data_IF_419573997279
#
_entry.id   IF_419573997279
#
_cell.length_a   1.000
_cell.length_b   1.000
_cell.length_c   1.000
_cell.angle_alpha   90.00
_cell.angle_beta   90.00
_cell.angle_gamma   90.00
#
_symmetry.space_group_name_H-M   'P 1'
#
loop_
_entity.id
_entity.type
_entity.pdbx_description
1 polymer ?
#
# COMPACT_ATOMS: atom_id res chain seq x y z
N UNK A 1 12.76 4.84 23.42
CA UNK A 1 14.28 4.21 23.47
C UNK A 1 13.77 3.72 21.91
N UNK A 2 13.09 3.28 21.14
CA UNK A 2 13.36 2.93 19.80
C UNK A 2 12.76 4.64 18.62
N UNK A 3 13.36 4.73 17.87
CA UNK A 3 13.39 5.50 17.33
C UNK A 3 12.17 5.16 16.00
N UNK A 4 10.81 6.13 15.52
CA UNK A 4 9.98 5.82 14.39
C UNK A 4 10.39 5.26 13.52
N UNK A 5 11.57 4.96 13.45
CA UNK A 5 11.72 4.24 12.02
C UNK A 5 11.82 2.66 11.98
N UNK A 6 12.08 2.47 13.60
CA UNK A 6 11.76 1.15 13.50
C UNK A 6 10.44 0.16 14.25
N UNK A 7 9.33 0.85 13.74
CA UNK A 7 8.10 0.73 14.26
C UNK A 7 7.48 0.80 12.34
N UNK A 8 7.05 -0.64 12.07
CA UNK A 8 6.18 -0.45 11.07
C UNK A 8 4.88 -1.13 11.52
N UNK A 9 3.94 -0.64 11.30
CA UNK A 9 2.39 -0.30 10.76
C UNK A 9 1.60 -1.11 9.44
N UNK A 10 1.41 -2.39 9.90
CA UNK A 10 0.15 -3.06 8.79
C UNK A 10 -0.75 -2.76 9.36
N UNK A 11 -1.37 -2.18 7.94
CA UNK A 11 -3.08 -1.82 7.58
C UNK A 11 -3.78 -2.20 6.71
N UNK A 12 -4.73 -3.03 7.46
CA UNK A 12 -6.12 -3.91 6.19
C UNK A 12 -6.82 -2.86 6.03
N UNK A 13 -7.43 -2.37 5.18
CA UNK A 13 -8.36 -1.14 4.73
C UNK A 13 -9.30 -2.19 3.66
N UNK A 14 -10.49 -1.74 3.53
CA UNK A 14 -11.60 -1.66 2.41
C UNK A 14 -12.69 -0.67 2.44
N UNK A 15 -13.26 -0.30 1.56
CA UNK A 15 -13.79 0.77 1.07
C UNK A 15 -15.16 -0.10 2.03
N UNK A 16 -16.00 1.28 2.62
CA UNK A 16 -16.66 1.70 3.10
C UNK A 16 -17.41 3.19 3.11
N UNK A 17 -18.80 3.23 2.77
CA UNK A 17 -18.97 4.51 2.64
C UNK A 17 -19.57 5.32 3.79
N UNK A 18 -19.91 4.39 4.87
CA UNK A 18 -19.70 5.00 5.98
C UNK A 18 -18.57 5.74 6.83
N UNK A 19 -17.68 5.22 6.17
CA UNK A 19 -16.59 5.94 7.47
C UNK A 19 -15.98 7.37 6.05
N UNK A 20 -15.48 9.00 6.85
CA UNK A 20 -15.15 9.63 6.71
C UNK A 20 -14.04 10.00 5.04
N UNK A 21 -13.71 8.60 5.23
CA UNK A 21 -12.61 8.75 4.03
C UNK A 21 -13.01 7.70 3.36
N UNK A 22 -13.83 7.01 3.02
CA UNK A 22 -14.40 6.28 2.79
C UNK A 22 -14.13 4.90 2.56
N UNK A 23 -13.19 4.48 3.81
CA UNK A 23 -12.33 3.27 3.91
C UNK A 23 -12.11 2.50 5.24
N UNK A 24 -12.27 2.14 5.47
CA UNK A 24 -12.63 1.07 6.90
C UNK A 24 -11.24 0.73 7.70
N UNK A 25 -10.58 0.52 8.55
CA UNK A 25 -9.67 -0.81 9.07
C UNK A 25 -10.33 -1.68 9.52
N UNK A 26 -9.50 -2.83 9.19
CA UNK A 26 -9.97 -4.23 9.52
C UNK A 26 -8.35 -4.93 10.24
N UNK A 27 -8.70 -6.13 10.84
CA UNK A 27 -7.89 -6.71 11.77
C UNK A 27 -8.23 -8.39 11.63
N UNK A 28 -7.49 -8.68 12.45
CA UNK A 28 -6.99 -10.39 11.63
C UNK A 28 -7.25 -10.57 10.92
N UNK A 29 -6.43 -9.71 9.79
CA UNK A 29 -6.62 -10.60 8.10
C UNK A 29 -7.27 -10.26 7.66
N UNK A 30 -8.43 -9.17 8.30
CA UNK A 30 -9.20 -8.58 7.18
C UNK A 30 -10.43 -9.36 7.66
N UNK A 31 -10.69 -9.91 8.66
CA UNK A 31 -11.64 -10.80 9.09
C UNK A 31 -12.91 -9.70 10.21
N UNK A 32 -12.10 -8.98 10.75
CA UNK A 32 -12.56 -8.16 11.52
C UNK A 32 -12.95 -6.99 11.43
N UNK A 33 -14.24 -5.69 11.78
CA UNK A 33 -14.49 -4.98 10.64
C UNK A 33 -14.14 -4.34 12.33
N UNK A 34 -13.70 -2.99 12.32
CA UNK A 34 -13.59 -1.93 13.23
C UNK A 34 -14.34 -0.76 13.08
N UNK A 35 -14.19 0.29 13.97
CA UNK A 35 -14.99 1.47 13.65
C UNK A 35 -14.01 2.46 13.59
N UNK A 36 -12.77 2.21 12.97
CA UNK A 36 -11.84 3.14 12.53
C UNK A 36 -11.51 3.87 10.81
N UNK A 37 -11.50 4.80 10.99
CA UNK A 37 -11.60 5.27 9.77
C UNK A 37 -10.01 5.42 9.34
N UNK A 38 -9.58 4.83 8.13
CA UNK A 38 -8.41 4.80 7.34
C UNK A 38 -7.25 5.65 7.49
N UNK A 39 -7.42 6.85 7.07
CA UNK A 39 -6.76 7.90 7.19
C UNK A 39 -6.33 8.01 8.48
N UNK A 40 -7.64 8.54 9.21
CA UNK A 40 -7.67 9.13 10.86
C UNK A 40 -6.47 8.09 11.53
N UNK A 41 -6.56 6.98 11.51
CA UNK A 41 -6.09 5.32 12.06
C UNK A 41 -4.82 6.10 11.54
N UNK A 42 -4.36 6.12 10.66
CA UNK A 42 -3.13 6.36 9.42
C UNK A 42 -2.21 7.76 10.22
N UNK A 43 -3.22 8.82 10.55
CA UNK A 43 -2.22 9.47 11.44
C UNK A 43 -2.18 9.50 12.39
N UNK A 44 -3.12 9.07 13.42
CA UNK A 44 -3.12 8.36 14.89
C UNK A 44 -1.52 7.49 14.80
N UNK A 45 -1.97 6.69 14.33
CA UNK A 45 -0.57 5.63 14.20
C UNK A 45 0.93 6.20 14.39
N UNK A 46 0.86 7.51 13.41
CA UNK A 46 2.08 8.33 13.14
C UNK A 46 1.89 9.09 14.38
N UNK A 47 1.47 9.62 14.84
CA UNK A 47 1.71 10.56 16.18
C UNK A 47 1.79 9.87 17.11
N UNK A 48 1.93 8.23 17.52
CA UNK A 48 1.99 7.44 18.52
C UNK A 48 3.38 6.46 18.30
N UNK A 49 4.55 7.37 16.89
CA UNK A 49 5.37 6.82 16.48
C UNK A 49 5.61 5.67 15.83
N UNK A 50 4.55 5.17 14.67
CA UNK A 50 4.91 4.50 13.10
C UNK A 50 5.55 5.22 12.38
N UNK A 51 6.96 4.90 12.13
CA UNK A 51 7.91 5.09 11.23
C UNK A 51 7.65 4.92 9.95
N UNK A 52 6.60 4.03 9.58
CA UNK A 52 6.21 3.27 8.02
C UNK A 52 5.26 2.82 8.00
N UNK A 53 3.87 2.84 6.91
CA UNK A 53 2.65 1.64 6.95
C UNK A 53 3.42 1.01 5.39
N UNK A 54 2.88 -0.38 5.69
CA UNK A 54 2.58 -1.80 5.16
C UNK A 54 1.07 -1.08 4.64
N UNK A 55 0.55 -0.38 3.58
CA UNK A 55 -1.21 -0.65 3.13
C UNK A 55 -1.22 -1.53 2.82
N UNK A 56 -2.56 -2.29 2.83
CA UNK A 56 -3.28 -3.35 2.23
C UNK A 56 -4.47 -3.11 2.02
N UNK A 57 -5.03 -2.88 0.26
CA UNK A 57 -6.04 -3.00 0.05
C UNK A 57 -6.85 -4.27 0.17
N UNK A 58 -8.02 -5.02 0.95
CA UNK A 58 -8.63 -5.93 1.33
C UNK A 58 -9.11 -6.38 -0.04
N UNK A 59 -9.76 -5.23 -0.62
CA UNK A 59 -10.74 -5.00 -2.20
C UNK A 59 -9.62 -5.34 -2.94
N UNK A 60 -8.67 -4.90 -2.93
CA UNK A 60 -7.71 -4.84 -4.41
C UNK A 60 -6.97 -6.36 -4.20
N UNK A 61 -6.91 -6.75 -2.99
CA UNK A 61 -5.88 -8.25 -3.11
C UNK A 61 -6.57 -9.44 -3.40
N UNK A 62 -5.59 -10.01 -4.52
CA UNK A 62 -5.72 -11.19 -5.35
C UNK A 62 -6.35 -10.77 -6.15
N UNK A 63 -6.87 -9.69 -6.89
CA UNK A 63 -7.66 -9.43 -8.25
C UNK A 63 -6.92 -9.72 -9.46
N UNK A 64 -5.63 -8.96 -8.71
CA UNK A 64 -4.27 -8.90 -10.03
C UNK A 64 -5.09 -7.72 -11.01
N UNK A 65 -6.10 -7.18 -10.70
CA UNK A 65 -6.40 -5.64 -11.40
C UNK A 65 -5.65 -4.50 -10.94
N UNK A 66 -4.69 -4.41 -10.23
CA UNK A 66 -3.64 -3.11 -9.66
C UNK A 66 -3.82 -2.94 -8.22
N UNK A 67 -3.35 -2.40 -7.88
CA UNK A 67 -3.45 -1.62 -6.50
C UNK A 67 -4.46 -0.68 -6.35
N UNK A 68 -5.31 -0.53 -5.18
CA UNK A 68 -5.89 0.22 -4.52
C UNK A 68 -5.91 2.25 -4.73
N UNK A 69 -5.25 2.91 -6.13
CA UNK A 69 -4.92 4.12 -5.93
C UNK A 69 -5.51 5.42 -5.35
N UNK A 70 -6.61 5.53 -4.87
CA UNK A 70 -7.42 6.57 -4.65
C UNK A 70 -6.86 6.21 -3.00
N UNK A 71 -6.98 4.68 -2.06
CA UNK A 71 -6.70 4.66 -0.99
C UNK A 71 -5.34 5.16 -0.65
N UNK A 72 -4.53 4.08 -2.01
CA UNK A 72 -3.01 4.85 -1.62
C UNK A 72 -2.63 6.11 -1.65
N UNK A 73 -2.67 6.53 -2.34
CA UNK A 73 -2.85 8.07 -2.59
C UNK A 73 -3.14 9.28 -1.35
N UNK A 74 -4.19 8.48 -0.72
CA UNK A 74 -4.99 9.30 0.17
C UNK A 74 -3.95 9.49 1.17
N UNK A 75 -3.52 8.01 1.78
CA UNK A 75 -2.92 7.73 2.86
C UNK A 75 -1.36 8.61 2.95
N UNK A 76 -0.82 8.10 1.61
CA UNK A 76 0.52 8.99 0.94
C UNK A 76 0.62 10.34 1.39
N UNK A 77 -0.93 11.01 1.40
CA UNK A 77 -0.67 12.34 1.40
C UNK A 77 -0.66 13.21 2.74
N UNK A 78 -1.34 12.02 3.82
CA UNK A 78 -1.86 12.34 5.01
C UNK A 78 -0.86 12.07 5.95
N UNK A 79 0.16 11.56 5.65
CA UNK A 79 1.11 11.01 6.35
C UNK A 79 3.10 11.69 5.62
N UNK A 80 3.40 11.72 6.98
CA UNK A 80 4.81 12.39 6.38
C UNK A 80 5.75 10.87 6.30
N UNK A 81 5.52 9.57 6.83
CA UNK A 81 6.26 8.34 6.51
C UNK A 81 6.01 7.57 5.02
N UNK A 82 7.15 6.71 4.88
CA UNK A 82 6.97 6.10 3.64
C UNK A 82 5.70 5.22 4.32
N UNK A 83 5.35 5.16 2.64
CA UNK A 83 3.95 4.25 2.83
C UNK A 83 3.93 3.15 1.59
N UNK A 84 3.84 1.97 1.90
CA UNK A 84 4.26 0.73 1.21
C UNK A 84 2.70 -0.32 1.00
N UNK A 85 2.59 0.20 -0.72
CA UNK A 85 1.40 0.11 -1.57
C UNK A 85 1.24 -1.79 -1.31
N UNK A 86 0.39 -2.49 -0.62
CA UNK A 86 0.14 -4.49 -1.20
C UNK A 86 -1.33 -4.36 -1.26
N UNK A 87 -1.64 -5.23 -2.44
CA UNK A 87 -2.57 -5.86 -2.79
C UNK A 87 -2.98 -5.51 -3.74
N UNK A 88 -3.08 -6.44 -5.29
CA UNK A 88 -3.82 -6.08 -6.25
C UNK A 88 -2.68 -6.32 -7.60
N UNK A 89 -1.74 -5.98 -7.13
CA UNK A 89 -0.22 -5.80 -8.27
C UNK A 89 -0.56 -7.34 -9.12
N UNK A 90 -0.52 -6.98 -10.58
CA UNK A 90 -1.05 -8.05 -11.39
C UNK A 90 0.06 -8.13 -12.66
N UNK A 91 0.44 -7.02 -12.80
CA UNK A 91 2.00 -6.45 -13.75
C UNK A 91 2.59 -5.31 -13.24
N UNK A 92 3.68 -4.98 -13.77
CA UNK A 92 4.48 -3.93 -14.00
C UNK A 92 3.93 -2.68 -14.23
N UNK A 93 2.90 -2.19 -14.91
CA UNK A 93 2.75 -1.16 -14.97
C UNK A 93 1.37 -0.86 -13.48
N UNK A 94 1.16 -1.68 -12.89
CA UNK A 94 0.46 -1.35 -11.82
C UNK A 94 1.36 -0.82 -10.94
N UNK A 95 2.75 -1.49 -10.77
CA UNK A 95 3.33 -1.08 -9.97
C UNK A 95 4.10 0.63 -10.41
N UNK A 96 4.11 0.87 -11.47
CA UNK A 96 4.57 2.33 -12.18
C UNK A 96 3.10 2.90 -11.43
N UNK A 97 2.12 2.97 -12.04
CA UNK A 97 0.71 3.68 -11.33
C UNK A 97 1.06 3.84 -9.93
N UNK A 98 1.07 2.88 -9.15
CA UNK A 98 1.27 3.33 -7.37
C UNK A 98 2.26 4.14 -7.14
N UNK A 99 2.93 3.70 -7.76
CA UNK A 99 4.79 4.38 -7.20
C UNK A 99 4.79 5.95 -8.02
N UNK A 100 3.82 6.36 -8.92
CA UNK A 100 3.50 7.56 -9.39
C UNK A 100 2.03 8.32 -8.99
N UNK A 101 0.87 7.40 -9.39
CA UNK A 101 -0.02 8.17 -9.14
C UNK A 101 -0.21 7.96 -8.05
N UNK A 102 -0.45 7.06 -7.38
CA UNK A 102 -0.66 6.47 -5.99
C UNK A 102 -0.04 6.95 -4.87
N UNK A 103 1.44 8.05 -5.72
CA UNK A 103 2.41 8.05 -4.29
C UNK A 103 3.06 7.23 -3.43
N UNK A 104 2.85 5.85 -3.50
CA UNK A 104 3.55 4.76 -2.13
C UNK A 104 4.72 5.05 -2.60
N UNK A 105 5.71 5.00 -1.61
CA UNK A 105 7.26 4.92 -1.63
C UNK A 105 8.09 4.04 -1.98
N UNK A 106 6.96 2.59 -1.65
CA UNK A 106 7.49 1.36 -2.43
C UNK A 106 5.80 0.21 -2.39
N UNK A 107 6.40 -0.61 -3.56
CA UNK A 107 5.20 -1.86 -3.06
C UNK A 107 5.29 -2.71 -3.49
N UNK A 108 4.38 -3.77 -3.19
CA UNK A 108 5.16 -5.08 -2.09
C UNK A 108 4.32 -6.15 -3.24
N UNK A 109 4.81 -6.94 -3.96
CA UNK A 109 4.72 -7.59 -4.92
C UNK A 109 4.87 -9.56 -4.59
N UNK A 110 3.49 -10.15 -4.91
CA UNK A 110 3.93 -11.94 -4.63
C UNK A 110 3.31 -12.57 -5.79
N UNK A 111 1.87 -12.36 -5.53
CA UNK A 111 1.49 -13.04 -7.13
C UNK A 111 2.21 -13.33 -8.22
N UNK A 112 2.87 -11.70 -8.80
CA UNK A 112 3.45 -12.16 -10.08
C UNK A 112 4.66 -12.37 -9.75
N UNK A 113 5.48 -12.82 -9.11
CA UNK A 113 6.76 -13.43 -9.12
C UNK A 113 6.46 -15.01 -8.46
N UNK A 114 5.61 -15.07 -7.34
CA UNK A 114 4.77 -16.74 -7.02
C UNK A 114 4.66 -17.50 -8.56
N UNK A 115 3.98 -16.73 -9.34
CA UNK A 115 3.01 -17.28 -10.75
C UNK A 115 4.46 -17.57 -11.45
N UNK A 116 5.36 -16.95 -11.30
CA UNK A 116 6.86 -17.33 -12.44
C UNK A 116 6.74 -16.66 -13.67
N UNK A 117 5.27 -15.85 -13.75
CA UNK A 117 5.00 -14.82 -14.47
C UNK A 117 5.96 -13.81 -15.04
N UNK A 118 6.61 -13.50 -13.99
CA UNK A 118 7.78 -11.81 -13.99
C UNK A 118 8.80 -12.46 -12.98
N UNK A 119 10.20 -11.77 -13.40
CA UNK A 119 11.00 -12.13 -12.64
C UNK A 119 11.28 -10.64 -11.76
N UNK A 120 11.96 -10.57 -10.67
CA UNK A 120 11.94 -9.21 -10.06
C UNK A 120 12.83 -8.46 -11.05
N UNK A 121 14.01 -8.86 -11.61
CA UNK A 121 14.48 -8.21 -12.54
C UNK A 121 13.61 -7.54 -13.84
N UNK A 122 12.70 -8.33 -14.70
CA UNK A 122 12.08 -7.76 -15.77
C UNK A 122 11.13 -7.01 -15.22
N UNK A 123 10.88 -6.61 -13.69
CA UNK A 123 10.19 -5.70 -13.11
C UNK A 123 10.70 -4.33 -13.33
N UNK A 124 11.92 -4.51 -12.45
CA UNK A 124 13.16 -3.37 -12.56
C UNK A 124 12.70 -2.95 -13.73
N UNK A 125 12.98 -3.37 -14.97
CA UNK A 125 13.72 -3.13 -16.07
C UNK A 125 12.02 -2.49 -16.84
N UNK A 126 11.15 -2.52 -16.39
CA UNK A 126 9.93 -2.26 -16.81
C UNK A 126 9.57 -1.17 -16.55
N UNK A 127 9.35 -0.68 -15.16
CA UNK A 127 9.73 0.52 -14.39
C UNK A 127 10.58 1.45 -14.53
N UNK A 128 11.97 1.07 -14.93
CA UNK A 128 13.47 2.14 -15.46
C UNK A 128 12.50 2.69 -16.67
N UNK A 129 12.00 1.27 -17.67
CA UNK A 129 11.47 2.22 -18.81
C UNK A 129 10.34 2.96 -18.91
N UNK A 130 9.41 2.92 -17.71
CA UNK A 130 8.63 3.64 -17.77
C UNK A 130 8.81 5.01 -16.61
N UNK A 131 10.01 5.10 -16.64
CA UNK A 131 10.60 6.23 -16.03
C UNK A 131 10.39 6.19 -14.27
N UNK A 132 10.19 5.67 -13.76
CA UNK A 132 9.95 5.35 -11.96
C UNK A 132 11.78 4.79 -11.53
N UNK A 133 12.50 5.68 -10.77
CA UNK A 133 13.44 5.39 -10.21
C UNK A 133 13.20 4.23 -9.46
N UNK A 134 14.47 3.17 -10.04
CA UNK A 134 14.59 1.47 -9.11
C UNK A 134 16.26 1.33 -9.29
N UNK A 135 16.44 0.49 -8.25
CA UNK A 135 17.89 -0.15 -8.29
C UNK A 135 18.05 -1.45 -8.79
N UNK A 136 18.81 -0.89 -10.08
CA UNK A 136 18.81 -2.32 -10.94
C UNK A 136 20.22 -3.10 -10.38
#
# INVERSE_FOLDING_TARGET
IFGNQCIVLGMDAARDAEMPSGYRIFINGGRVKTDLDAVEWAKKAVDLGAGEIVLNSIDADGTKEGYEIPLTKMIAESVSVPVIASGGGGKPEHLAEVLTTGKADAALIATMVHSGQYTVNSIKESLNASGVPVRL
#
